data_IF_677235236864
#
_entry.id   IF_677235236864
#
_cell.length_a   1.000
_cell.length_b   1.000
_cell.length_c   1.000
_cell.angle_alpha   90.00
_cell.angle_beta   90.00
_cell.angle_gamma   90.00
#
_symmetry.space_group_name_H-M   'P 1'
#
loop_
_entity.id
_entity.type
_entity.pdbx_description
1 polymer ?
#
# COMPACT_ATOMS: atom_id res chain seq x y z
N UNK A 1 67.81 -18.54 -0.72
CA UNK A 1 67.21 -19.02 -0.38
C UNK A 1 65.61 -17.82 -0.32
N UNK A 2 64.48 -18.85 -0.45
CA UNK A 2 63.09 -18.52 0.36
C UNK A 2 62.52 -16.89 -0.38
N UNK A 3 61.39 -17.65 -1.62
CA UNK A 3 60.09 -17.62 -1.44
C UNK A 3 59.49 -16.08 -1.24
N UNK A 4 58.71 -15.51 -1.49
CA UNK A 4 56.66 -15.94 -1.86
C UNK A 4 56.15 -15.56 -2.37
N UNK A 5 55.46 -15.91 -3.74
CA UNK A 5 53.88 -15.84 -4.15
C UNK A 5 53.43 -14.31 -3.81
N UNK A 6 53.12 -14.29 -5.73
CA UNK A 6 51.40 -13.88 -5.60
C UNK A 6 50.68 -13.84 -4.03
N UNK A 7 49.73 -12.63 -4.72
CA UNK A 7 48.77 -12.23 -5.20
C UNK A 7 47.95 -11.27 -5.86
N UNK A 8 46.70 -11.55 -7.01
CA UNK A 8 46.36 -11.03 -7.17
C UNK A 8 44.43 -10.63 -6.61
N UNK A 9 44.34 -9.35 -6.09
CA UNK A 9 43.22 -9.07 -6.04
C UNK A 9 42.29 -8.74 -6.63
N UNK A 10 41.29 -9.91 -7.70
CA UNK A 10 40.32 -9.36 -8.43
C UNK A 10 39.25 -9.83 -8.01
N UNK A 11 38.60 -8.95 -7.95
CA UNK A 11 37.49 -8.04 -7.32
C UNK A 11 36.30 -8.86 -8.18
N UNK A 12 35.34 -10.08 -7.05
CA UNK A 12 34.16 -10.29 -8.16
C UNK A 12 32.82 -9.44 -7.74
N UNK A 13 31.72 -9.85 -7.95
CA UNK A 13 30.80 -9.40 -7.74
C UNK A 13 29.46 -10.46 -7.75
N UNK A 14 29.25 -10.79 -6.86
CA UNK A 14 28.00 -11.73 -6.54
C UNK A 14 27.86 -12.33 -5.05
N UNK A 15 26.57 -12.15 -4.66
CA UNK A 15 26.36 -12.43 -3.74
C UNK A 15 25.27 -11.54 -2.48
N UNK A 16 24.06 -11.24 -3.10
CA UNK A 16 23.46 -10.58 -2.49
C UNK A 16 22.22 -12.04 -1.28
N UNK A 17 22.06 -11.66 -0.56
CA UNK A 17 22.48 -13.49 0.36
C UNK A 17 20.68 -13.71 0.71
N UNK A 18 20.98 -14.77 1.07
CA UNK A 18 19.47 -15.59 1.52
C UNK A 18 17.76 -14.83 2.02
N UNK A 19 19.04 -14.21 3.16
CA UNK A 19 18.15 -12.91 4.05
C UNK A 19 17.22 -11.59 3.61
N UNK A 20 18.01 -11.19 2.55
CA UNK A 20 17.04 -10.35 1.64
C UNK A 20 16.14 -10.78 0.78
N UNK A 21 16.29 -12.17 0.14
CA UNK A 21 15.32 -12.78 -0.66
C UNK A 21 13.81 -13.00 0.51
N UNK A 22 14.14 -13.27 1.61
CA UNK A 22 13.36 -14.21 2.61
C UNK A 22 12.49 -12.57 3.41
N UNK A 23 13.12 -11.42 4.02
CA UNK A 23 12.39 -10.18 3.63
C UNK A 23 11.68 -9.79 2.47
N UNK A 24 12.09 -9.63 1.39
CA UNK A 24 11.20 -10.07 0.50
C UNK A 24 9.98 -10.49 0.20
N UNK A 25 10.04 -11.70 0.62
CA UNK A 25 9.04 -12.86 0.31
C UNK A 25 8.06 -11.97 1.77
N UNK A 26 8.89 -12.16 2.82
CA UNK A 26 8.05 -11.63 3.79
C UNK A 26 6.84 -10.26 3.38
N UNK A 27 7.83 -9.14 2.54
CA UNK A 27 7.39 -7.92 2.92
C UNK A 27 6.18 -8.06 1.64
N UNK A 28 6.09 -8.77 0.65
CA UNK A 28 5.14 -8.85 -0.21
C UNK A 28 3.84 -9.67 0.56
N UNK A 29 4.12 -10.90 1.56
CA UNK A 29 2.87 -11.83 2.21
C UNK A 29 2.33 -10.74 2.63
N UNK A 30 3.15 -10.02 3.76
CA UNK A 30 2.27 -8.72 4.40
C UNK A 30 2.11 -7.77 3.98
N UNK A 31 2.11 -7.03 2.26
CA UNK A 31 1.29 -6.41 1.83
C UNK A 31 0.01 -7.08 1.02
N UNK A 32 0.25 -8.12 1.48
CA UNK A 32 -1.10 -8.89 0.72
C UNK A 32 -2.03 -9.28 1.67
N UNK A 33 -1.54 -9.31 2.98
CA UNK A 33 -2.65 -9.30 3.78
C UNK A 33 -3.45 -7.90 4.53
N UNK A 34 -2.41 -7.51 4.37
CA UNK A 34 -2.38 -5.86 4.35
C UNK A 34 -3.47 -5.52 2.89
N UNK A 35 -3.46 -5.66 1.97
CA UNK A 35 -4.06 -5.04 0.53
C UNK A 35 -5.72 -4.88 0.92
N UNK A 36 -6.56 -3.87 0.40
CA UNK A 36 -7.67 -3.31 0.35
C UNK A 36 -8.17 -4.91 0.08
N UNK A 37 -8.06 -6.37 -1.43
CA UNK A 37 -8.93 -6.87 -1.87
C UNK A 37 -8.52 -7.86 -0.68
N UNK A 38 -7.88 -8.51 0.08
CA UNK A 38 -7.65 -9.42 1.13
C UNK A 38 -8.72 -8.54 2.16
N UNK A 39 -8.28 -7.60 2.62
CA UNK A 39 -9.34 -7.27 3.78
C UNK A 39 -10.33 -7.06 3.79
N UNK A 40 -11.10 -6.60 2.09
CA UNK A 40 -12.40 -6.58 1.94
C UNK A 40 -13.00 -8.44 2.70
N UNK A 41 -12.48 -8.92 2.03
CA UNK A 41 -13.00 -10.81 2.34
C UNK A 41 -12.40 -11.18 3.67
N UNK A 42 -11.19 -10.91 4.03
CA UNK A 42 -10.67 -11.84 5.35
C UNK A 42 -11.09 -10.89 6.43
N UNK A 43 -12.57 -11.40 6.76
CA UNK A 43 -12.98 -11.34 8.21
C UNK A 43 -12.36 -11.96 9.49
N UNK A 44 -11.30 -12.39 9.60
CA UNK A 44 -10.31 -13.24 10.62
C UNK A 44 -9.45 -12.17 10.85
N UNK A 45 -9.07 -11.50 9.60
CA UNK A 45 -7.73 -10.60 9.97
C UNK A 45 -8.80 -9.25 10.54
N UNK A 46 -10.03 -8.58 9.64
CA UNK A 46 -10.91 -7.65 10.21
C UNK A 46 -10.81 -7.48 11.79
N UNK A 47 -11.43 -9.21 12.10
CA UNK A 47 -11.99 -9.35 13.47
C UNK A 47 -10.45 -9.19 14.03
N UNK A 48 -9.43 -8.92 14.04
CA UNK A 48 -8.26 -8.98 14.72
C UNK A 48 -8.05 -7.20 14.85
N UNK A 49 -8.65 -6.61 14.28
CA UNK A 49 -8.52 -5.10 14.25
C UNK A 49 -8.83 -4.53 15.50
N UNK A 50 -8.35 -3.36 16.04
CA UNK A 50 -8.94 -2.91 16.82
C UNK A 50 -9.65 -1.21 16.63
N UNK A 51 -10.19 -0.23 17.20
CA UNK A 51 -10.76 0.40 16.23
C UNK A 51 -10.37 1.67 15.57
N UNK A 52 -8.80 1.55 15.84
CA UNK A 52 -7.68 2.37 14.93
C UNK A 52 -7.35 1.65 13.85
N UNK A 53 -7.78 0.19 13.21
CA UNK A 53 -7.43 -0.73 12.56
C UNK A 53 -5.95 -1.64 12.51
N UNK A 54 -5.02 -1.32 13.84
CA UNK A 54 -4.37 -1.72 14.36
C UNK A 54 -4.76 -3.32 14.38
N UNK A 55 -3.52 -3.74 14.06
CA UNK A 55 -3.54 -5.63 14.33
C UNK A 55 -2.35 -6.25 15.18
N UNK A 56 -2.47 -6.76 16.30
CA UNK A 56 -0.97 -6.48 16.93
C UNK A 56 -0.02 -8.05 15.97
N UNK A 57 1.05 -7.59 16.29
CA UNK A 57 1.99 -8.29 15.00
C UNK A 57 2.49 -9.94 15.57
N UNK A 58 2.26 -10.15 16.53
CA UNK A 58 1.32 -11.46 16.70
C UNK A 58 0.76 -12.18 16.46
N UNK A 59 -0.13 -11.65 15.74
CA UNK A 59 -1.49 -12.00 15.44
C UNK A 59 -1.39 -12.52 14.03
N UNK A 60 -0.40 -11.58 13.32
CA UNK A 60 0.35 -11.97 11.99
C UNK A 60 1.59 -12.67 11.80
N UNK A 61 2.26 -12.82 12.85
CA UNK A 61 3.19 -13.67 12.86
C UNK A 61 2.69 -15.59 12.55
N UNK A 62 1.32 -15.37 13.12
CA UNK A 62 0.85 -16.83 13.69
C UNK A 62 0.01 -17.71 12.05
N UNK A 63 0.03 -16.40 11.56
CA UNK A 63 -0.61 -16.48 9.99
C UNK A 63 0.45 -18.13 9.29
N UNK A 64 -0.09 -19.14 8.43
CA UNK A 64 0.19 -20.22 8.03
C UNK A 64 1.40 -19.60 6.53
N UNK A 65 1.45 -18.87 5.91
CA UNK A 65 2.20 -18.22 5.32
C UNK A 65 3.45 -17.33 5.74
N UNK A 66 3.44 -16.68 6.90
CA UNK A 66 4.25 -16.17 7.67
C UNK A 66 4.90 -17.35 8.61
N UNK A 67 4.90 -18.12 9.06
CA UNK A 67 4.99 -19.01 9.64
C UNK A 67 6.02 -20.57 8.84
N UNK A 68 5.53 -20.23 7.25
CA UNK A 68 6.51 -21.03 6.81
C UNK A 68 7.44 -20.45 6.12
N UNK A 69 8.12 -18.94 6.34
CA UNK A 69 8.58 -18.42 5.65
C UNK A 69 9.60 -18.04 6.85
N UNK A 70 9.28 -17.92 8.22
CA UNK A 70 9.69 -17.51 9.29
C UNK A 70 8.92 -17.61 10.58
N UNK A 71 9.58 -17.60 11.37
CA UNK A 71 9.11 -17.92 13.08
C UNK A 71 9.87 -16.91 13.97
N UNK A 72 11.02 -15.77 13.69
CA UNK A 72 11.54 -15.18 14.23
C UNK A 72 10.55 -13.60 14.01
N UNK A 73 10.08 -13.27 15.33
CA UNK A 73 8.99 -12.06 15.70
C UNK A 73 10.16 -11.00 14.87
N UNK A 74 11.47 -10.99 15.16
CA UNK A 74 12.19 -9.51 15.80
C UNK A 74 12.43 -9.67 13.68
N UNK A 75 12.74 -10.64 13.17
CA UNK A 75 12.69 -10.32 11.54
C UNK A 75 11.54 -10.10 11.03
N UNK A 76 10.31 -10.28 11.37
CA UNK A 76 8.96 -9.67 11.16
C UNK A 76 8.95 -8.26 11.22
N UNK A 77 8.68 -7.99 12.60
CA UNK A 77 8.52 -6.72 13.04
C UNK A 77 9.60 -5.74 11.81
N UNK A 78 11.28 -6.44 11.93
CA UNK A 78 11.99 -5.20 11.13
C UNK A 78 11.47 -5.36 9.27
N UNK A 79 11.02 -6.33 9.06
CA UNK A 79 10.54 -6.33 7.72
C UNK A 79 9.45 -5.09 7.77
N UNK A 80 8.81 -5.22 8.89
CA UNK A 80 6.77 -4.52 9.10
C UNK A 80 7.39 -2.64 9.17
N UNK A 81 8.85 -2.69 9.81
CA UNK A 81 9.19 -1.32 10.18
C UNK A 81 9.60 -0.77 8.98
N UNK A 82 10.21 -1.49 7.38
CA UNK A 82 10.70 -1.19 6.43
C UNK A 82 9.40 -0.70 5.66
N UNK A 83 7.95 -1.06 6.11
CA UNK A 83 6.70 -0.34 5.63
C UNK A 83 6.60 0.61 6.00
N UNK A 84 5.65 2.11 5.72
CA UNK A 84 5.22 2.75 6.70
C UNK A 84 3.78 3.22 7.20
N UNK A 85 3.31 1.46 7.94
CA UNK A 85 2.63 1.44 8.03
C UNK A 85 2.72 0.61 9.74
N UNK A 86 3.63 0.83 10.47
CA UNK A 86 4.15 0.27 11.89
C UNK A 86 4.02 1.31 12.96
N UNK A 87 3.04 0.96 14.00
CA UNK A 87 3.24 1.53 15.40
C UNK A 87 4.69 0.45 15.93
N UNK A 88 5.76 1.22 16.37
CA UNK A 88 7.10 0.62 17.18
C UNK A 88 6.41 0.22 18.33
N UNK A 89 6.15 1.37 19.25
CA UNK A 89 5.67 1.66 20.73
C UNK A 89 4.76 0.30 21.25
N UNK A 90 3.67 0.27 20.62
CA UNK A 90 2.80 -0.93 20.81
C UNK A 90 2.41 -2.11 20.08
N UNK A 91 3.86 -2.33 19.71
CA UNK A 91 3.98 -4.03 18.50
C UNK A 91 3.37 -3.83 17.88
N UNK A 92 2.29 -3.13 17.07
CA UNK A 92 0.95 -3.20 16.32
C UNK A 92 1.17 -2.27 14.91
N UNK A 93 0.11 -3.56 13.84
CA UNK A 93 0.60 -2.87 12.79
C UNK A 93 -0.60 -2.61 11.55
N UNK A 94 -0.90 -1.63 10.88
CA UNK A 94 -2.31 -1.56 10.45
C UNK A 94 -1.60 -1.70 9.09
N UNK A 95 -2.98 -1.61 7.80
CA UNK A 95 -2.98 -1.56 6.59
C UNK A 95 -2.64 -0.10 5.97
N UNK A 96 -2.14 -0.16 5.30
CA UNK A 96 -1.37 1.17 4.46
C UNK A 96 -2.84 2.13 4.69
N UNK A 97 -2.76 3.34 4.77
CA UNK A 97 -4.23 4.49 4.66
C UNK A 97 -3.38 5.88 4.13
N UNK A 98 -3.02 4.85 2.35
CA UNK A 98 -2.44 5.74 1.22
C UNK A 98 -4.34 6.10 1.24
N UNK A 99 -3.88 7.67 0.95
CA UNK A 99 -5.01 8.52 0.19
C UNK A 99 -5.00 8.20 -0.77
N UNK A 100 -5.52 6.83 -1.53
CA UNK A 100 -5.41 6.74 -3.06
C UNK A 100 -7.31 7.26 -3.62
N UNK A 101 -8.25 8.63 -3.00
CA UNK A 101 -9.52 8.09 -2.89
C UNK A 101 -9.90 10.21 -2.86
N UNK A 102 -10.00 10.71 -4.25
CA UNK A 102 -10.36 11.75 -4.57
C UNK A 102 -11.78 11.89 -4.50
N UNK A 103 -12.29 12.75 -3.51
CA UNK A 103 -13.98 12.87 -3.44
C UNK A 103 -14.61 14.43 -3.95
N UNK A 104 -15.11 13.92 -5.14
CA UNK A 104 -15.89 15.02 -6.19
C UNK A 104 -17.23 15.15 -4.94
N UNK A 105 -17.77 16.38 -4.58
CA UNK A 105 -19.01 16.62 -4.17
C UNK A 105 -19.62 17.66 -5.11
N UNK A 106 -20.81 18.10 -4.88
CA UNK A 106 -21.63 18.58 -6.22
C UNK A 106 -22.44 18.40 -7.42
N UNK A 107 -21.50 17.09 -7.57
CA UNK A 107 -22.15 15.94 -9.04
C UNK A 107 -23.11 15.62 -8.24
N UNK A 108 -24.67 15.92 -9.23
CA UNK A 108 -25.52 15.17 -8.94
C UNK A 108 -25.64 13.00 -9.55
N UNK A 109 -26.08 12.42 -8.15
CA UNK A 109 -26.00 10.92 -8.64
C UNK A 109 -26.94 10.20 -9.68
N UNK A 110 -27.93 11.44 -10.58
CA UNK A 110 -28.10 11.00 -11.79
C UNK A 110 -27.14 11.24 -12.92
N UNK A 111 -25.94 11.43 -12.39
CA UNK A 111 -24.64 11.79 -13.67
C UNK A 111 -24.17 10.55 -13.74
N UNK A 112 -24.30 10.11 -15.24
CA UNK A 112 -24.00 8.97 -16.46
C UNK A 112 -22.34 9.01 -15.23
N UNK A 113 -21.85 7.23 -14.41
CA UNK A 113 -20.47 7.43 -14.30
C UNK A 113 -19.44 7.76 -15.36
N UNK A 114 -19.49 7.68 -16.71
CA UNK A 114 -18.64 7.93 -17.87
C UNK A 114 -18.43 9.38 -17.74
N UNK A 115 -19.25 10.34 -17.44
CA UNK A 115 -19.18 11.94 -17.75
C UNK A 115 -18.63 11.88 -16.57
N UNK A 116 -18.60 11.46 -15.41
CA UNK A 116 -17.73 11.53 -13.63
C UNK A 116 -16.11 10.99 -14.42
N UNK A 117 -16.24 9.91 -14.83
CA UNK A 117 -14.97 8.83 -15.45
C UNK A 117 -14.20 10.52 -16.65
N UNK A 118 -15.02 10.90 -17.35
CA UNK A 118 -14.52 12.08 -18.31
C UNK A 118 -13.65 13.25 -17.94
N UNK A 119 -13.97 13.89 -16.59
CA UNK A 119 -13.44 15.07 -15.32
C UNK A 119 -12.15 14.19 -15.75
N UNK A 120 -11.35 13.26 -15.89
CA UNK A 120 -9.91 13.08 -15.67
C UNK A 120 -9.43 11.93 -16.70
N UNK A 121 -9.79 11.87 -17.70
CA UNK A 121 -9.83 11.69 -19.02
C UNK A 121 -8.43 12.26 -19.66
N UNK A 122 -8.25 13.27 -19.08
CA UNK A 122 -6.75 13.95 -19.84
C UNK A 122 -5.44 12.66 -19.43
N UNK A 123 -4.80 12.73 -21.04
CA UNK A 123 -3.50 11.80 -20.96
C UNK A 123 -2.73 12.06 -19.79
N UNK A 124 -2.13 13.02 -19.37
CA UNK A 124 -1.18 13.18 -18.22
C UNK A 124 -2.04 12.87 -17.10
N UNK A 125 -3.20 12.16 -16.75
CA UNK A 125 -3.62 11.63 -15.90
C UNK A 125 -3.68 10.30 -15.32
N UNK A 126 -3.42 10.08 -14.09
CA UNK A 126 -3.12 8.42 -13.94
C UNK A 126 -4.94 7.68 -14.08
N UNK A 127 -4.80 6.55 -14.24
CA UNK A 127 -6.04 5.43 -14.71
C UNK A 127 -6.61 5.63 -13.20
N UNK A 128 -8.47 5.51 -13.41
CA UNK A 128 -9.30 5.38 -12.39
C UNK A 128 -9.31 4.03 -12.02
N UNK A 129 -8.98 3.05 -11.08
CA UNK A 129 -9.52 2.06 -10.65
C UNK A 129 -10.58 1.62 -10.14
N UNK A 130 -11.47 2.66 -9.76
CA UNK A 130 -12.80 2.56 -9.33
C UNK A 130 -13.06 3.96 -9.38
N UNK A 131 -15.09 4.00 -10.06
CA UNK A 131 -15.43 5.35 -9.56
C UNK A 131 -17.21 4.65 -9.12
N UNK A 132 -17.50 5.39 -7.89
CA UNK A 132 -18.13 4.91 -7.36
C UNK A 132 -19.32 6.12 -6.69
N UNK A 133 -20.76 6.00 -6.91
CA UNK A 133 -21.71 7.20 -5.99
C UNK A 133 -21.93 6.43 -4.64
N UNK A 134 -21.92 7.25 -4.10
CA UNK A 134 -22.11 6.89 -2.20
C UNK A 134 -23.17 7.71 -1.85
N UNK A 135 -24.33 7.20 -0.79
CA UNK A 135 -25.28 7.25 0.25
C UNK A 135 -25.24 8.57 0.31
N UNK A 136 -23.95 9.14 0.69
CA UNK A 136 -24.22 10.86 0.85
C UNK A 136 -23.73 11.67 -0.30
N UNK A 137 -24.01 11.15 -1.13
CA UNK A 137 -24.67 12.55 -1.97
C UNK A 137 -22.80 12.80 -2.56
N UNK A 138 -22.16 11.99 -2.63
CA UNK A 138 -20.56 11.54 -3.08
C UNK A 138 -19.74 10.79 -4.01
N UNK A 139 -19.28 11.43 -5.04
CA UNK A 139 -18.60 10.08 -5.57
C UNK A 139 -16.86 10.30 -5.15
N UNK A 140 -16.48 8.84 -5.29
CA UNK A 140 -15.16 8.52 -4.74
C UNK A 140 -14.62 7.57 -5.82
N UNK A 141 -13.52 8.54 -6.37
CA UNK A 141 -13.14 8.48 -7.22
C UNK A 141 -11.50 7.70 -6.63
N UNK A 142 -11.63 6.32 -6.74
CA UNK A 142 -10.14 5.57 -6.82
C UNK A 142 -9.23 5.53 -7.64
N UNK A 143 -7.72 5.74 -7.03
CA UNK A 143 -6.15 5.70 -8.00
C UNK A 143 -5.77 4.48 -7.67
N UNK A 144 -4.66 4.31 -8.38
CA UNK A 144 -4.00 3.34 -7.81
C UNK A 144 -2.65 3.59 -6.59
N UNK A 145 -2.22 4.68 -6.53
CA UNK A 145 -1.40 5.16 -5.67
C UNK A 145 -2.25 6.45 -4.88
N UNK A 146 -1.34 6.93 -3.73
CA UNK A 146 -1.82 8.32 -3.35
C UNK A 146 -0.95 9.31 -4.19
N UNK A 147 -0.07 9.23 -4.52
CA UNK A 147 0.67 9.94 -5.84
C UNK A 147 0.16 10.53 -6.90
N UNK A 148 -0.88 9.67 -7.31
CA UNK A 148 -1.69 9.30 -8.62
C UNK A 148 -3.04 10.17 -7.95
N UNK A 149 -3.61 10.00 -7.18
CA UNK A 149 -4.66 10.86 -6.30
C UNK A 149 -4.44 12.28 -6.48
N UNK A 150 -3.22 12.45 -5.43
CA UNK A 150 -2.67 13.82 -5.68
C UNK A 150 -2.96 14.72 -6.82
N UNK A 151 -2.18 13.94 -8.23
CA UNK A 151 -2.02 14.16 -8.97
C UNK A 151 -3.39 14.73 -9.81
N UNK A 152 -4.30 13.92 -10.08
CA UNK A 152 -5.81 13.84 -9.98
C UNK A 152 -6.18 15.17 -9.01
N UNK A 153 -5.83 14.86 -8.14
CA UNK A 153 -6.98 16.31 -7.45
C UNK A 153 -6.47 17.24 -7.65
N UNK A 154 -5.37 17.05 -8.13
CA UNK A 154 -4.65 18.81 -8.30
C UNK A 154 -5.01 19.43 -9.78
N UNK A 155 -5.14 18.37 -10.52
CA UNK A 155 -5.90 18.64 -12.03
C UNK A 155 -7.18 19.17 -11.99
N UNK A 156 -8.20 18.66 -10.88
CA UNK A 156 -9.09 18.93 -11.26
C UNK A 156 -9.24 20.14 -10.18
N UNK A 157 -8.74 20.52 -9.01
CA UNK A 157 -8.73 21.28 -8.85
C UNK A 157 -8.27 22.75 -9.65
N UNK A 158 -7.40 22.92 -10.40
CA UNK A 158 -6.66 23.48 -10.92
C UNK A 158 -7.90 23.82 -12.63
N UNK A 159 -8.18 22.88 -13.13
CA UNK A 159 -8.97 22.92 -14.00
C UNK A 159 -10.26 22.59 -14.50
N UNK A 160 -10.83 22.33 -13.00
CA UNK A 160 -12.20 21.68 -12.98
C UNK A 160 -13.02 23.16 -11.84
N UNK A 161 -13.08 24.21 -12.28
CA UNK A 161 -13.63 25.12 -10.86
C UNK A 161 -15.30 24.88 -10.54
N UNK A 162 -15.43 23.80 -11.13
CA UNK A 162 -17.65 23.82 -10.97
C UNK A 162 -17.27 23.11 -9.86
N UNK A 163 -16.53 21.87 -9.37
CA UNK A 163 -16.57 21.10 -8.24
C UNK A 163 -15.91 20.96 -7.10
N UNK A 164 -16.31 20.95 -5.93
CA UNK A 164 -15.74 20.82 -4.32
C UNK A 164 -14.95 19.35 -4.26
N UNK A 165 -14.08 19.66 -4.54
CA UNK A 165 -12.61 18.02 -4.53
C UNK A 165 -12.36 18.06 -3.07
N UNK A 166 -11.71 17.25 -2.96
CA UNK A 166 -11.19 17.07 -1.59
C UNK A 166 -10.25 15.33 -1.70
N UNK A 167 -9.47 15.37 -0.71
CA UNK A 167 -8.46 14.29 -1.25
C UNK A 167 -8.59 13.52 0.60
N UNK A 168 -8.56 12.22 0.62
CA UNK A 168 -9.58 11.58 1.94
C UNK A 168 -8.39 10.24 1.97
#
# INVERSE_FOLDING_TARGET
>A
MSENVNNTSATSPGGEVPVDRLKHALAAQLEYYFSRENLANDAYLVSQMDGDQYVPIWTVANFNQIKKLTTDIKLITEVLKESPNVDDEEMRVRPSHKRCIVILREIDGSTPVDEVRAIFADESLPKILSCEFAHNNVWYITFESDDDAQRAYHYVRDNVKEYKVRLD
#
